data_IF_980483180688
#
_entry.id   IF_980483180688
#
_cell.length_a   1.000
_cell.length_b   1.000
_cell.length_c   1.000
_cell.angle_alpha   90.00
_cell.angle_beta   90.00
_cell.angle_gamma   90.00
#
_symmetry.space_group_name_H-M   'P 1'
#
loop_
_entity.id
_entity.type
_entity.pdbx_description
1 polymer ?
#
# COMPACT_ATOMS: atom_id res chain seq x y z
N UNK A 1 10.47 14.24 26.15
CA UNK A 1 11.03 15.35 26.67
C UNK A 1 12.49 15.65 26.30
N UNK A 2 13.68 14.61 26.24
CA UNK A 2 14.71 15.21 25.05
C UNK A 2 14.79 15.27 24.03
N UNK A 3 13.50 15.10 23.09
CA UNK A 3 12.83 15.42 21.96
C UNK A 3 12.44 16.65 21.62
N UNK A 4 11.19 17.28 23.24
CA UNK A 4 10.86 18.64 23.34
C UNK A 4 12.37 19.67 23.37
N UNK A 5 13.31 19.18 23.97
CA UNK A 5 14.33 20.11 24.44
C UNK A 5 15.28 20.30 23.18
N UNK A 6 15.94 18.97 22.26
CA UNK A 6 16.25 19.23 21.31
C UNK A 6 15.86 20.30 20.01
N UNK A 7 14.14 20.08 20.26
CA UNK A 7 13.29 20.85 19.05
C UNK A 7 12.78 22.63 20.06
N UNK A 8 14.13 23.24 20.96
CA UNK A 8 13.76 24.34 21.59
C UNK A 8 12.43 24.66 22.09
N UNK A 9 11.41 23.59 22.53
CA UNK A 9 10.46 23.06 23.36
C UNK A 9 11.12 22.71 24.69
N UNK A 10 11.98 22.54 25.19
CA UNK A 10 12.47 22.47 26.75
C UNK A 10 11.34 22.84 27.91
N UNK A 11 10.51 21.58 28.23
CA UNK A 11 9.98 22.03 29.30
C UNK A 11 8.14 22.23 29.00
N UNK A 12 8.08 22.01 27.85
CA UNK A 12 6.94 21.95 27.06
C UNK A 12 5.65 20.77 27.74
N UNK A 13 4.82 20.97 27.96
CA UNK A 13 3.96 20.06 28.79
C UNK A 13 3.18 19.38 27.32
N UNK A 14 2.22 18.29 27.34
CA UNK A 14 1.46 17.44 26.27
C UNK A 14 -0.08 18.45 26.22
N UNK A 15 -0.35 19.41 26.82
CA UNK A 15 -1.18 20.52 26.23
C UNK A 15 -0.30 21.41 25.55
N UNK A 16 0.78 21.85 25.97
CA UNK A 16 1.61 23.56 24.94
C UNK A 16 1.75 23.24 23.30
N UNK A 17 1.59 21.86 23.30
CA UNK A 17 1.69 21.34 22.08
C UNK A 17 1.00 20.53 21.33
N UNK A 18 0.22 20.60 20.28
CA UNK A 18 -0.12 19.78 19.38
C UNK A 18 0.80 18.97 18.34
N UNK A 19 0.21 17.55 17.78
CA UNK A 19 1.00 17.27 16.42
C UNK A 19 0.84 17.96 15.62
N UNK A 20 0.11 18.54 14.64
CA UNK A 20 -0.25 19.23 14.00
C UNK A 20 0.97 20.41 13.78
N UNK A 21 1.24 21.15 15.10
CA UNK A 21 1.95 21.89 14.96
C UNK A 21 3.76 21.87 14.72
N UNK A 22 4.05 20.51 15.44
CA UNK A 22 5.03 19.88 15.57
C UNK A 22 5.65 19.22 13.73
N UNK A 23 4.47 19.01 13.28
CA UNK A 23 4.79 18.18 11.43
C UNK A 23 5.13 19.70 11.19
N UNK A 24 4.33 20.67 11.30
CA UNK A 24 4.83 21.95 10.35
C UNK A 24 5.44 22.65 10.80
N UNK A 25 6.51 22.56 12.21
CA UNK A 25 7.19 23.34 11.83
C UNK A 25 8.67 22.65 11.89
N UNK A 26 8.58 20.90 12.08
CA UNK A 26 9.75 20.15 11.94
C UNK A 26 9.89 19.60 10.81
N UNK A 27 8.58 19.24 9.90
CA UNK A 27 8.92 18.80 8.54
C UNK A 27 9.05 19.97 7.67
N UNK A 28 9.49 19.52 6.96
CA UNK A 28 9.51 20.14 5.51
C UNK A 28 8.53 19.13 4.51
N UNK A 29 7.31 19.65 4.05
CA UNK A 29 6.38 18.74 3.62
C UNK A 29 5.76 19.36 1.85
N UNK A 30 6.15 18.60 1.16
CA UNK A 30 6.14 18.92 -0.17
C UNK A 30 5.31 18.20 -0.93
N UNK A 31 3.92 19.73 -1.08
CA UNK A 31 2.77 19.07 -2.05
C UNK A 31 2.98 18.36 -3.66
N UNK A 32 2.59 17.43 -3.30
CA UNK A 32 2.65 16.22 -4.64
C UNK A 32 1.26 15.98 -5.08
N UNK A 33 0.38 16.66 -5.89
CA UNK A 33 -1.22 16.05 -5.85
C UNK A 33 -1.44 16.09 -4.91
N UNK A 34 -2.28 14.52 -4.89
CA UNK A 34 -2.93 14.11 -3.71
C UNK A 34 -2.04 13.72 -1.97
N UNK A 35 -0.44 13.87 -2.25
CA UNK A 35 0.16 13.50 -1.81
C UNK A 35 0.89 14.63 -0.74
N UNK A 36 1.69 14.72 0.58
CA UNK A 36 2.00 15.79 0.94
C UNK A 36 3.14 14.94 1.48
N UNK A 37 4.68 14.78 1.24
CA UNK A 37 5.21 14.14 1.79
C UNK A 37 6.31 14.80 2.59
N UNK A 38 6.20 14.70 3.65
CA UNK A 38 7.10 15.27 5.08
C UNK A 38 7.86 14.74 4.74
N UNK A 39 9.04 15.06 5.30
CA UNK A 39 10.92 14.54 6.18
C UNK A 39 11.15 15.62 6.93
N UNK A 40 11.37 15.25 7.93
CA UNK A 40 12.30 16.09 8.79
C UNK A 40 13.35 17.03 8.44
N UNK A 41 13.20 17.99 8.41
CA UNK A 41 14.05 19.01 8.14
C UNK A 41 15.45 18.86 8.85
N UNK A 42 15.49 18.36 9.61
CA UNK A 42 17.24 17.98 10.22
C UNK A 42 18.03 17.02 9.49
N UNK A 43 17.15 15.68 9.01
CA UNK A 43 17.56 15.14 8.45
C UNK A 43 17.83 15.23 6.47
N UNK A 44 17.56 16.65 6.12
CA UNK A 44 17.78 16.89 4.59
C UNK A 44 19.21 17.51 5.02
N UNK A 45 19.84 17.71 5.87
CA UNK A 45 21.24 18.32 5.84
C UNK A 45 22.36 16.86 5.99
N UNK A 46 21.64 15.46 5.84
CA UNK A 46 22.62 14.62 5.39
C UNK A 46 22.13 14.54 3.72
N UNK A 47 23.72 14.52 3.18
CA UNK A 47 24.11 14.69 2.19
C UNK A 47 23.26 13.91 0.62
N UNK A 48 22.78 12.43 1.29
CA UNK A 48 22.04 11.79 0.40
C UNK A 48 20.28 11.85 0.85
N UNK A 49 20.09 12.28 1.44
CA UNK A 49 18.71 12.79 2.06
C UNK A 49 18.03 13.56 0.78
N UNK A 50 18.30 14.87 0.99
CA UNK A 50 17.83 15.68 -0.27
C UNK A 50 17.21 14.84 -1.85
N UNK A 51 18.04 14.35 -2.37
CA UNK A 51 18.06 13.75 -3.74
C UNK A 51 17.43 12.52 -3.73
N UNK A 52 17.49 12.01 -2.77
CA UNK A 52 16.26 10.60 -1.52
C UNK A 52 14.86 11.54 -2.10
N UNK A 53 14.71 12.19 -1.32
CA UNK A 53 13.53 12.97 -0.47
C UNK A 53 12.81 13.41 -2.67
N UNK A 54 13.57 14.16 -3.29
CA UNK A 54 13.08 14.23 -3.84
C UNK A 54 12.84 12.81 -5.30
N UNK A 55 13.36 12.05 -5.37
CA UNK A 55 12.99 10.47 -5.90
C UNK A 55 11.80 10.64 -5.58
N UNK A 56 12.00 9.93 -4.56
CA UNK A 56 10.64 9.69 -3.90
C UNK A 56 9.53 10.25 -3.65
N UNK A 57 9.42 12.14 -4.36
CA UNK A 57 8.75 12.85 -4.99
C UNK A 57 7.88 12.57 -6.09
N UNK A 58 9.16 12.05 -6.72
CA UNK A 58 8.90 11.47 -8.30
C UNK A 58 8.11 10.48 -8.44
N UNK A 59 8.60 9.40 -7.67
CA UNK A 59 7.36 8.12 -7.54
C UNK A 59 6.32 8.03 -7.44
N UNK A 60 5.90 9.22 -6.16
CA UNK A 60 5.01 9.26 -5.90
C UNK A 60 3.84 10.10 -6.85
N UNK A 61 4.22 10.58 -7.56
CA UNK A 61 3.51 11.32 -9.20
C UNK A 61 3.80 10.29 -9.98
N UNK A 62 4.77 9.66 -10.47
CA UNK A 62 4.44 8.43 -11.26
C UNK A 62 3.24 7.70 -11.10
N UNK A 63 2.92 7.12 -9.63
CA UNK A 63 2.13 6.18 -8.91
C UNK A 63 0.94 7.30 -9.26
N UNK A 64 0.74 8.68 -9.03
CA UNK A 64 -0.85 9.17 -9.36
C UNK A 64 -1.05 8.91 -11.19
N UNK A 65 -0.04 9.19 -12.01
CA UNK A 65 -0.20 9.07 -13.59
C UNK A 65 -0.72 8.06 -13.89
N UNK A 66 0.31 6.37 -12.91
CA UNK A 66 -0.82 5.35 -13.56
C UNK A 66 -1.91 5.40 -12.53
N UNK A 67 -2.43 5.40 -11.72
CA UNK A 67 -3.85 5.41 -11.46
C UNK A 67 -4.49 6.14 -12.23
N UNK A 68 -4.54 7.12 -12.68
CA UNK A 68 -5.06 7.53 -14.02
C UNK A 68 -5.25 7.27 -15.28
N UNK A 69 -4.32 6.49 -15.80
CA UNK A 69 -4.36 5.35 -16.31
C UNK A 69 -5.01 4.31 -16.30
N UNK A 70 -5.47 4.06 -14.88
CA UNK A 70 -6.04 2.85 -14.52
C UNK A 70 -7.48 3.22 -15.09
N UNK A 71 -7.56 4.72 -13.95
CA UNK A 71 -9.48 4.90 -13.79
C UNK A 71 -9.75 5.50 -14.50
N UNK A 72 -9.00 6.35 -15.89
CA UNK A 72 -9.31 6.79 -17.47
C UNK A 72 -8.74 6.72 -18.21
N UNK A 73 -8.66 5.02 -18.90
CA UNK A 73 -7.76 4.54 -19.79
C UNK A 73 -8.18 5.27 -21.30
N UNK A 74 -7.18 5.95 -22.03
CA UNK A 74 -7.20 6.29 -23.16
C UNK A 74 -8.50 7.49 -23.11
N UNK A 75 -8.80 8.08 -22.09
CA UNK A 75 -9.74 9.04 -21.92
C UNK A 75 -8.88 11.25 -22.82
N UNK A 76 -9.34 11.07 -23.11
CA UNK A 76 -9.27 12.65 -24.00
C UNK A 76 -9.20 14.22 -22.91
N UNK A 77 -10.58 13.89 -22.04
CA UNK A 77 -10.93 14.51 -21.01
C UNK A 77 -9.72 14.36 -19.82
N UNK A 78 -8.70 13.42 -20.25
CA UNK A 78 -7.08 13.89 -18.69
C UNK A 78 -6.12 14.45 -19.41
N UNK A 79 -6.55 15.28 -20.59
CA UNK A 79 -5.23 16.15 -21.32
C UNK A 79 -4.85 17.26 -19.77
N UNK A 80 -5.83 18.11 -19.31
CA UNK A 80 -5.52 19.24 -18.57
C UNK A 80 -4.72 18.58 -17.26
N UNK A 81 -5.15 17.69 -16.59
CA UNK A 81 -4.59 16.99 -15.45
C UNK A 81 -3.54 16.15 -15.93
N UNK A 82 -2.79 15.52 -17.18
CA UNK A 82 -1.65 15.08 -17.76
C UNK A 82 -0.64 16.49 -17.80
N UNK A 83 -1.34 17.67 -18.04
CA UNK A 83 -0.37 18.99 -18.77
C UNK A 83 0.21 19.28 -17.27
N UNK A 84 -0.66 19.28 -16.06
CA UNK A 84 -0.18 19.40 -14.22
C UNK A 84 0.77 18.33 -14.14
N UNK A 85 0.34 17.26 -14.44
CA UNK A 85 1.64 16.34 -14.13
C UNK A 85 2.41 16.42 -14.52
N UNK A 86 2.80 16.79 -16.00
CA UNK A 86 4.18 17.03 -16.07
C UNK A 86 4.82 18.36 -15.81
N UNK A 87 4.20 19.53 -15.59
CA UNK A 87 3.78 20.19 -15.12
C UNK A 87 5.06 20.20 -13.49
N UNK A 88 4.23 19.87 -12.65
CA UNK A 88 4.72 18.71 -11.56
C UNK A 88 5.86 18.26 -11.83
N UNK A 89 6.78 17.23 -12.59
CA UNK A 89 6.80 16.67 -12.57
C UNK A 89 8.48 17.56 -13.06
N UNK A 90 8.26 18.36 -13.76
CA UNK A 90 9.65 19.35 -14.58
C UNK A 90 9.78 20.19 -13.82
N UNK A 91 8.86 20.89 -12.54
CA UNK A 91 9.26 21.36 -11.19
C UNK A 91 10.39 20.79 -9.76
N UNK A 92 9.62 19.54 -9.63
CA UNK A 92 10.23 18.84 -8.82
C UNK A 92 11.52 17.87 -9.67
N UNK A 93 11.50 17.88 -10.88
CA UNK A 93 12.92 17.82 -11.02
C UNK A 93 14.17 18.78 -11.23
N UNK A 94 13.34 20.08 -11.14
CA UNK A 94 14.48 21.53 -10.75
C UNK A 94 14.24 21.47 -10.03
N UNK A 95 14.15 20.79 -8.84
CA UNK A 95 14.86 21.23 -6.78
C UNK A 95 16.17 21.17 -6.94
N UNK A 96 16.64 22.71 -5.96
CA UNK A 96 18.24 22.07 -6.33
C UNK A 96 18.43 21.39 -4.68
N UNK A 97 18.64 20.42 -4.67
CA UNK A 97 19.18 19.38 -3.63
C UNK A 97 19.77 20.13 -2.53
N UNK A 98 20.70 21.39 -2.87
CA UNK A 98 21.61 22.58 -1.72
C UNK A 98 20.62 23.39 -1.31
N UNK A 99 19.63 23.59 -1.70
CA UNK A 99 18.60 24.58 -1.13
C UNK A 99 18.04 23.43 -0.36
N UNK A 100 17.38 22.62 -0.51
CA UNK A 100 16.86 21.57 0.54
C UNK A 100 17.72 21.14 1.85
N UNK A 101 18.81 20.93 1.29
CA UNK A 101 19.69 20.64 2.83
C UNK A 101 19.93 22.01 3.21
N UNK A 102 20.29 22.64 3.41
CA UNK A 102 20.00 24.33 3.95
C UNK A 102 18.59 24.21 4.55
N UNK A 103 17.26 23.63 4.20
CA UNK A 103 16.55 24.24 5.16
C UNK A 103 16.61 23.53 6.20
N UNK A 104 17.88 22.90 7.01
CA UNK A 104 17.87 22.01 7.98
C UNK A 104 18.10 23.07 9.21
N UNK A 105 18.86 24.43 8.50
CA UNK A 105 19.31 25.57 9.17
C UNK A 105 18.50 27.00 9.26
N UNK A 106 17.12 26.55 8.26
CA UNK A 106 16.70 27.88 7.76
C UNK A 106 15.31 27.73 8.86
N UNK A 107 15.42 29.44 9.29
CA UNK A 107 14.07 29.50 10.31
C UNK A 107 12.53 29.34 10.17
N UNK A 108 12.14 28.26 9.63
CA UNK A 108 11.02 27.58 9.43
C UNK A 108 10.27 27.76 7.93
N UNK A 109 10.87 28.18 6.77
CA UNK A 109 10.60 29.04 5.60
C UNK A 109 9.64 27.64 5.14
N UNK A 110 8.87 28.05 4.23
CA UNK A 110 7.47 27.04 3.23
C UNK A 110 8.58 26.37 2.37
N UNK A 111 7.65 24.96 2.29
CA UNK A 111 8.32 24.41 0.93
C UNK A 111 8.54 25.18 -0.16
N UNK A 112 6.84 26.05 -1.19
CA UNK A 112 7.32 26.80 -2.69
C UNK A 112 8.58 27.91 -1.61
N UNK A 113 8.51 28.32 -0.84
CA UNK A 113 9.22 29.54 -0.28
C UNK A 113 10.80 28.79 -0.87
N UNK A 114 11.30 27.88 -0.37
CA UNK A 114 12.59 27.48 -0.17
C UNK A 114 13.10 26.95 -1.38
N UNK A 115 11.94 26.16 -2.69
CA UNK A 115 12.51 25.59 -3.69
C UNK A 115 12.13 27.34 -4.63
N UNK A 116 11.88 28.38 -4.35
CA UNK A 116 11.27 29.77 -4.70
C UNK A 116 10.52 29.25 -6.07
N UNK A 117 9.53 28.65 -5.54
CA UNK A 117 8.17 28.56 -6.83
C UNK A 117 7.70 29.54 -7.53
N UNK A 118 7.19 29.53 -8.51
CA UNK A 118 6.61 30.08 -9.77
C UNK A 118 4.92 30.17 -9.39
N UNK A 119 4.56 31.10 -9.50
CA UNK A 119 3.25 31.21 -9.13
C UNK A 119 2.27 30.15 -9.97
N UNK A 120 2.95 29.54 -11.43
CA UNK A 120 2.35 28.47 -12.55
C UNK A 120 2.39 27.28 -11.76
N UNK A 121 3.80 27.37 -10.86
CA UNK A 121 3.94 25.63 -10.32
C UNK A 121 3.26 25.33 -9.41
N UNK A 122 2.88 26.68 -8.44
CA UNK A 122 1.57 26.37 -7.27
C UNK A 122 0.13 26.23 -7.69
N UNK A 123 0.21 26.95 -8.79
CA UNK A 123 -1.30 26.86 -9.46
C UNK A 123 -1.53 25.42 -10.15
N UNK A 124 -0.59 25.10 -10.93
CA UNK A 124 -0.56 23.14 -11.23
C UNK A 124 -0.38 22.48 -10.51
N UNK A 125 0.14 22.37 -9.12
CA UNK A 125 0.39 21.55 -7.85
C UNK A 125 -1.22 21.45 -7.36
N UNK A 126 -1.92 22.78 -7.22
CA UNK A 126 -3.18 22.94 -6.49
C UNK A 126 -3.97 22.54 -7.55
N UNK A 127 -3.83 23.00 -9.02
CA UNK A 127 -4.91 22.19 -9.95
C UNK A 127 -4.71 20.50 -10.13
N UNK A 128 -3.51 19.87 -10.10
CA UNK A 128 -3.38 18.60 -9.66
C UNK A 128 -3.95 17.98 -8.64
N UNK A 129 -4.08 18.65 -7.07
CA UNK A 129 -4.53 18.07 -6.19
C UNK A 129 -6.10 18.33 -6.04
N UNK A 130 -6.53 19.39 -7.08
CA UNK A 130 -8.04 19.27 -6.83
C UNK A 130 -8.26 18.12 -7.82
N UNK A 131 -8.41 18.10 -8.86
CA UNK A 131 -8.13 17.21 -9.69
C UNK A 131 -8.77 15.59 -8.83
N UNK A 132 -7.44 14.74 -8.15
CA UNK A 132 -7.65 14.13 -7.97
C UNK A 132 -8.44 14.10 -6.01
N UNK A 133 -8.45 14.72 -5.14
CA UNK A 133 -8.92 14.88 -4.21
C UNK A 133 -10.59 15.11 -4.54
N UNK A 134 -11.32 15.74 -5.83
CA UNK A 134 -12.63 16.33 -5.58
C UNK A 134 -13.04 15.72 -6.37
N UNK A 135 -12.61 14.35 -6.40
CA UNK A 135 -13.48 13.52 -7.35
C UNK A 135 -13.64 13.31 -9.18
N UNK A 136 -13.30 14.09 -9.26
CA UNK A 136 -13.24 14.58 -11.22
C UNK A 136 -12.67 13.53 -11.99
N UNK A 137 -11.33 12.97 -10.98
CA UNK A 137 -10.76 11.61 -11.69
C UNK A 137 -11.76 10.49 -12.04
N UNK A 138 -12.27 10.51 -10.76
CA UNK A 138 -13.35 9.18 -10.63
C UNK A 138 -15.04 9.50 -11.27
N UNK A 139 -15.31 10.73 -11.39
CA UNK A 139 -16.39 11.27 -12.18
C UNK A 139 -17.23 11.41 -11.08
N UNK A 140 -17.54 11.39 -10.03
CA UNK A 140 -18.19 11.80 -9.23
C UNK A 140 -17.98 12.85 -8.15
N UNK A 141 -18.57 13.65 -7.21
CA UNK A 141 -18.31 14.62 -6.78
C UNK A 141 -18.15 14.55 -5.25
N UNK A 142 -17.18 13.44 -4.54
CA UNK A 142 -16.41 12.76 -3.09
C UNK A 142 -15.30 13.89 -2.82
N UNK A 143 -15.39 14.37 -2.40
CA UNK A 143 -14.21 14.96 -1.91
C UNK A 143 -13.37 14.08 -1.06
N UNK A 144 -12.20 14.33 -0.87
CA UNK A 144 -10.61 13.54 0.30
C UNK A 144 -10.06 14.57 0.31
N UNK A 145 -9.35 14.72 1.66
CA UNK A 145 -8.57 15.12 2.20
C UNK A 145 -7.30 14.57 1.41
N UNK A 146 -5.82 15.04 1.06
CA UNK A 146 -4.77 14.92 1.16
C UNK A 146 -4.15 14.00 2.17
N UNK A 147 -3.48 13.31 1.22
CA UNK A 147 -3.07 12.09 2.11
C UNK A 147 -1.17 12.44 2.16
N UNK A 148 -1.15 12.75 3.91
CA UNK A 148 0.14 13.37 4.55
C UNK A 148 0.95 11.86 5.12
N UNK A 149 2.18 11.95 4.41
CA UNK A 149 3.04 11.09 4.18
C UNK A 149 4.48 11.60 5.06
N UNK A 150 4.73 11.23 6.60
CA UNK A 150 5.89 11.35 7.38
C UNK A 150 7.05 10.66 7.00
N UNK A 151 8.03 10.68 6.68
CA UNK A 151 8.83 9.75 6.48
C UNK A 151 10.16 10.15 7.73
N UNK A 152 10.71 9.19 7.90
CA UNK A 152 11.43 8.83 9.49
C UNK A 152 13.18 8.09 8.66
N UNK A 153 13.49 8.79 8.34
CA UNK A 153 15.15 8.48 7.43
C UNK A 153 16.21 7.36 8.66
N UNK A 154 15.60 7.45 9.52
CA UNK A 154 16.51 6.48 10.81
C UNK A 154 15.55 5.82 11.78
N UNK A 155 15.62 4.77 12.23
CA UNK A 155 14.56 4.04 13.32
C UNK A 155 14.57 4.88 14.49
N UNK A 156 16.00 5.71 15.08
CA UNK A 156 15.32 6.44 15.72
C UNK A 156 14.37 7.15 15.54
N UNK A 157 14.39 8.47 15.27
CA UNK A 157 13.27 9.21 14.38
C UNK A 157 12.05 8.80 14.03
N UNK A 158 11.70 7.39 14.03
CA UNK A 158 10.18 6.52 13.54
C UNK A 158 10.05 6.07 15.51
N UNK A 159 10.72 5.90 16.15
CA UNK A 159 9.99 5.71 17.23
C UNK A 159 10.29 6.70 18.01
N UNK A 160 10.87 7.54 17.95
CA UNK A 160 10.88 8.65 18.86
C UNK A 160 9.44 9.49 18.52
N UNK A 161 9.09 9.71 17.00
CA UNK A 161 8.04 10.30 16.72
C UNK A 161 6.94 9.61 17.75
N UNK A 162 6.76 8.06 17.90
CA UNK A 162 6.36 6.93 18.47
C UNK A 162 5.76 7.37 19.72
N UNK A 163 6.87 7.63 20.65
CA UNK A 163 6.95 8.28 21.71
C UNK A 163 6.40 9.83 21.95
N UNK A 164 6.34 10.70 20.92
CA UNK A 164 6.07 11.75 21.19
C UNK A 164 4.70 12.14 21.19
N UNK A 165 4.31 11.14 20.01
CA UNK A 165 2.48 11.13 19.87
C UNK A 165 2.11 10.53 20.93
N UNK A 166 2.54 9.28 21.75
CA UNK A 166 2.07 9.06 22.96
C UNK A 166 2.01 10.12 24.12
N UNK A 167 3.32 10.88 24.30
CA UNK A 167 3.47 11.85 25.43
C UNK A 167 2.16 13.31 24.89
N UNK A 168 2.52 13.22 23.85
CA UNK A 168 1.41 14.59 23.45
C UNK A 168 0.07 13.93 23.83
N UNK A 169 -0.55 13.21 23.55
CA UNK A 169 -1.89 12.19 23.42
C UNK A 169 -1.77 11.01 24.22
N UNK A 170 -2.00 11.30 25.80
CA UNK A 170 -2.23 10.06 26.38
C UNK A 170 -3.08 8.83 26.07
N UNK A 171 -4.22 9.51 25.28
CA UNK A 171 -4.99 8.26 24.85
C UNK A 171 -4.77 7.40 24.37
N UNK A 172 -3.82 7.56 23.23
CA UNK A 172 -3.09 6.52 22.36
C UNK A 172 -1.84 6.05 22.79
N UNK A 173 -1.13 6.37 24.24
CA UNK A 173 -0.39 5.48 25.14
C UNK A 173 -0.56 3.66 24.76
N UNK A 174 -2.02 3.28 25.03
CA UNK A 174 -1.86 2.05 25.33
C UNK A 174 -1.86 1.18 23.56
N UNK A 175 -1.93 2.08 22.64
CA UNK A 175 -1.68 1.65 21.07
C UNK A 175 -0.25 1.78 20.73
N UNK A 176 0.62 2.78 21.04
CA UNK A 176 1.94 3.22 20.25
C UNK A 176 2.81 2.92 21.99
N UNK A 177 2.70 2.44 22.66
CA UNK A 177 3.68 2.12 23.85
C UNK A 177 3.49 0.61 23.98
N UNK A 178 3.72 -0.07 23.03
CA UNK A 178 3.58 -1.34 23.12
C UNK A 178 5.25 -2.23 23.11
N UNK A 179 4.91 -3.15 23.52
CA UNK A 179 6.47 -4.14 23.15
C UNK A 179 5.93 -5.03 21.29
N UNK A 180 6.87 -4.45 21.15
CA UNK A 180 7.48 -5.38 19.62
C UNK A 180 7.67 -3.43 18.98
N UNK A 181 7.41 -2.80 19.49
CA UNK A 181 7.20 -1.26 18.43
C UNK A 181 8.87 -1.20 17.50
N UNK A 182 9.83 -1.70 17.90
CA UNK A 182 11.15 -1.75 17.16
C UNK A 182 10.58 -2.17 16.25
N UNK A 183 10.26 -3.48 15.75
CA UNK A 183 9.68 -4.29 14.28
C UNK A 183 8.33 -3.03 13.83
N UNK A 184 7.86 -2.50 14.40
CA UNK A 184 7.53 -1.32 13.24
C UNK A 184 7.71 -0.98 12.15
N UNK A 185 7.46 -0.48 11.16
CA UNK A 185 7.82 0.17 10.09
C UNK A 185 6.84 1.13 9.33
N UNK A 186 5.69 1.79 9.90
CA UNK A 186 4.75 2.51 9.86
C UNK A 186 3.88 2.68 10.75
N UNK A 187 2.90 3.58 11.11
CA UNK A 187 1.51 4.26 11.78
C UNK A 187 0.94 4.94 10.90
N UNK A 188 -0.61 4.57 11.60
CA UNK A 188 -1.65 5.68 11.02
C UNK A 188 -2.10 6.41 11.94
N UNK A 189 -2.52 7.60 12.08
CA UNK A 189 -3.09 8.70 12.82
C UNK A 189 -4.23 9.08 11.90
N UNK A 190 -5.50 8.45 11.76
CA UNK A 190 -6.54 8.87 11.02
C UNK A 190 -7.32 10.11 11.31
N UNK A 191 -7.51 10.77 12.45
CA UNK A 191 -7.89 12.03 12.92
C UNK A 191 -6.66 13.03 12.82
N UNK A 192 -5.48 12.76 12.05
CA UNK A 192 -4.92 14.13 11.69
C UNK A 192 -4.35 13.38 9.78
N UNK A 193 -5.17 12.38 9.33
CA UNK A 193 -4.98 11.97 8.06
C UNK A 193 -2.95 12.01 8.34
N UNK A 194 -2.11 11.11 8.70
CA UNK A 194 -0.72 11.12 8.97
C UNK A 194 -0.39 10.12 9.04
N UNK A 195 0.29 9.53 8.05
CA UNK A 195 1.32 8.38 7.78
C UNK A 195 2.75 8.27 8.10
N UNK A 196 3.03 7.62 9.15
CA UNK A 196 4.39 7.88 9.40
C UNK A 196 5.36 6.67 9.17
N UNK A 197 6.10 6.74 7.94
CA UNK A 197 6.44 5.87 7.47
C UNK A 197 8.28 5.56 7.91
N UNK A 198 9.06 4.08 8.23
CA UNK A 198 10.16 4.20 8.61
C UNK A 198 10.95 3.54 7.28
N UNK A 199 12.22 4.33 7.22
CA UNK A 199 12.88 4.24 5.93
C UNK A 199 14.13 3.27 6.17
N UNK A 200 14.38 2.70 7.68
CA UNK A 200 14.84 1.71 7.83
C UNK A 200 14.43 0.34 8.69
N UNK A 201 14.93 -0.31 8.20
CA UNK A 201 14.47 -2.03 9.00
C UNK A 201 15.29 -1.56 10.32
N UNK A 202 14.56 -2.50 11.71
CA UNK A 202 15.82 -2.88 12.79
C UNK A 202 16.80 -3.39 12.24
N UNK A 203 17.58 -3.21 12.93
CA UNK A 203 19.29 -4.22 12.78
C UNK A 203 18.46 -5.22 13.66
N UNK A 204 19.47 -6.83 12.48
CA UNK A 204 19.41 -7.93 13.14
C UNK A 204 19.94 -8.39 14.77
N UNK A 205 18.65 -9.08 15.43
CA UNK A 205 19.55 -8.93 16.96
C UNK A 205 19.70 -7.97 18.08
N UNK A 206 18.97 -6.84 17.67
CA UNK A 206 18.57 -5.71 18.77
C UNK A 206 17.33 -5.66 19.04
N UNK A 207 17.18 -6.22 20.43
CA UNK A 207 16.03 -6.15 21.26
C UNK A 207 16.32 -5.50 22.60
N UNK A 208 15.42 -4.28 22.22
CA UNK A 208 15.31 -3.30 24.01
C UNK A 208 16.09 -2.29 23.21
N UNK A 209 15.38 -0.82 23.77
CA UNK A 209 15.89 0.26 24.24
C UNK A 209 16.88 1.19 23.15
N UNK A 210 17.06 -0.08 22.43
CA UNK A 210 18.81 0.99 21.56
C UNK A 210 18.28 1.00 19.87
N UNK A 211 17.55 2.31 19.90
CA UNK A 211 16.74 2.83 18.49
C UNK A 211 17.88 3.73 17.76
N UNK A 212 19.43 3.86 17.97
CA UNK A 212 20.20 4.28 17.41
C UNK A 212 20.77 3.81 15.65
N UNK A 213 20.61 2.74 15.89
CA UNK A 213 21.05 1.43 14.72
C UNK A 213 19.86 0.94 13.71
N UNK A 214 19.93 1.12 12.70
CA UNK A 214 18.98 0.17 11.69
C UNK A 214 19.67 -0.27 10.53
N UNK A 215 19.38 -1.37 9.91
CA UNK A 215 19.53 -1.52 8.82
C UNK A 215 18.64 -0.65 7.61
N UNK A 216 19.48 0.04 6.39
CA UNK A 216 18.74 0.67 5.15
C UNK A 216 18.04 -0.25 3.98
N UNK A 217 16.70 0.49 3.65
CA UNK A 217 15.97 -1.00 3.17
C UNK A 217 16.42 -0.87 1.48
N UNK A 218 17.08 -0.29 1.55
CA UNK A 218 18.04 -0.12 -0.39
C UNK A 218 19.24 -0.88 0.02
N UNK A 219 19.91 -1.33 1.46
CA UNK A 219 20.84 -2.38 1.37
C UNK A 219 20.93 -4.09 0.95
N UNK A 220 19.59 -4.53 1.03
CA UNK A 220 19.55 -5.65 0.58
C UNK A 220 19.12 -5.63 -0.68
N UNK A 221 18.11 -4.90 -1.27
CA UNK A 221 17.46 -4.45 -2.57
C UNK A 221 17.64 -3.05 -2.87
N UNK A 222 18.16 -2.50 -4.11
CA UNK A 222 18.13 -1.16 -4.27
C UNK A 222 16.66 -0.29 -4.08
N UNK A 223 15.46 -1.38 -4.63
CA UNK A 223 14.34 -0.82 -5.35
C UNK A 223 13.44 -0.49 -3.51
N UNK A 224 13.47 -1.76 -2.94
CA UNK A 224 12.87 -1.65 -1.88
C UNK A 224 12.25 -0.78 -0.83
N UNK A 225 13.24 -0.06 -0.93
CA UNK A 225 12.52 1.67 -0.08
C UNK A 225 11.57 2.57 -1.20
N UNK A 226 11.84 2.57 -2.01
CA UNK A 226 11.04 3.15 -3.13
C UNK A 226 9.54 2.35 -3.29
N UNK A 227 9.47 0.85 -3.29
CA UNK A 227 8.68 -0.13 -3.77
C UNK A 227 7.90 0.21 -2.00
N UNK A 228 8.60 0.29 -1.11
CA UNK A 228 7.73 0.12 -0.04
C UNK A 228 7.11 1.70 0.45
N UNK A 229 7.59 2.42 0.34
CA UNK A 229 7.23 4.39 0.42
C UNK A 229 6.29 4.28 -1.00
N UNK A 230 6.31 4.32 -2.16
CA UNK A 230 5.09 3.99 -3.17
C UNK A 230 4.00 3.26 -2.15
N UNK A 231 4.22 1.86 -2.20
CA UNK A 231 2.85 1.03 -1.75
C UNK A 231 2.27 1.85 -0.88
N UNK A 232 2.87 2.18 0.65
CA UNK A 232 1.83 2.30 1.60
C UNK A 232 1.56 3.60 1.31
N UNK A 233 2.18 5.06 0.89
CA UNK A 233 1.32 6.17 0.18
C UNK A 233 -0.23 5.54 -0.81
N UNK A 234 0.45 4.48 -1.54
CA UNK A 234 -0.93 4.06 -2.30
C UNK A 234 -2.15 3.49 -1.65
N UNK A 235 -1.93 2.72 -0.45
CA UNK A 235 -2.66 2.18 0.45
C UNK A 235 -3.62 3.26 0.74
N UNK A 236 -3.03 4.63 1.43
CA UNK A 236 -2.95 5.53 1.96
C UNK A 236 -4.31 6.13 0.92
N UNK A 237 -3.87 6.87 -0.32
CA UNK A 237 -4.44 7.19 -1.23
C UNK A 237 -5.31 6.30 -1.34
N UNK A 238 -5.92 5.38 -1.68
CA UNK A 238 -7.06 4.68 -2.17
C UNK A 238 -7.85 4.25 -1.30
N UNK A 239 -7.52 4.52 0.25
CA UNK A 239 -8.14 4.25 1.55
C UNK A 239 -9.00 5.57 1.23
N UNK A 240 -8.39 6.91 1.08
CA UNK A 240 -8.97 8.14 1.27
C UNK A 240 -9.76 8.22 0.08
N UNK A 241 -9.17 7.67 -1.29
CA UNK A 241 -10.19 7.84 -1.95
C UNK A 241 -11.65 7.16 -2.21
N UNK A 242 -11.66 6.33 -1.67
CA UNK A 242 -13.31 5.21 -0.95
C UNK A 242 -13.35 5.29 0.34
N UNK A 243 -12.71 6.69 1.17
CA UNK A 243 -13.43 6.88 2.43
C UNK A 243 -13.51 5.55 3.26
N UNK A 244 -12.26 4.66 3.40
CA UNK A 244 -12.26 4.07 4.39
C UNK A 244 -13.31 2.61 4.03
N UNK A 245 -14.39 2.80 3.13
CA UNK A 245 -15.05 1.73 2.88
C UNK A 245 -14.88 0.49 2.13
N UNK A 246 -13.24 0.65 1.37
CA UNK A 246 -13.02 -0.48 0.28
C UNK A 246 -12.81 -1.76 1.21
N UNK A 247 -12.75 -3.03 1.43
CA UNK A 247 -12.29 -4.00 1.89
C UNK A 247 -10.35 -3.91 1.65
N UNK A 248 -9.40 -3.63 2.92
CA UNK A 248 -8.46 -3.51 2.96
C UNK A 248 -7.65 -4.41 2.02
N UNK A 249 -7.77 -6.02 1.89
CA UNK A 249 -7.06 -6.87 0.92
C UNK A 249 -7.34 -6.16 -0.63
N UNK A 250 -8.46 -5.57 -0.97
CA UNK A 250 -8.27 -4.81 -2.00
C UNK A 250 -7.36 -3.83 -2.70
N UNK A 251 -7.53 -2.86 -1.23
CA UNK A 251 -6.41 -1.67 -1.59
C UNK A 251 -4.97 -2.60 -1.74
N UNK A 252 -4.69 -3.13 -0.71
CA UNK A 252 -2.97 -4.13 -0.68
C UNK A 252 -3.08 -4.53 -2.48
N UNK A 253 -3.92 -5.49 -2.50
CA UNK A 253 -3.80 -5.87 -3.83
C UNK A 253 -3.89 -4.67 -5.60
N UNK A 254 -4.65 -3.79 -4.85
CA UNK A 254 -4.41 -2.68 -6.21
C UNK A 254 -3.10 -1.83 -5.80
N UNK A 255 -2.25 -1.66 -4.34
CA UNK A 255 -0.93 -0.71 -4.44
C UNK A 255 0.20 -1.46 -4.67
N UNK A 256 -0.46 -2.98 -4.57
CA UNK A 256 0.81 -4.06 -5.14
C UNK A 256 0.86 -4.00 -6.32
N UNK A 257 -0.36 -4.03 -7.41
CA UNK A 257 0.02 -4.17 -8.85
C UNK A 257 0.39 -3.14 -9.53
N UNK A 258 0.06 -1.44 -8.57
CA UNK A 258 1.03 -0.37 -9.33
C UNK A 258 2.36 -0.56 -9.25
N UNK A 259 2.76 -0.84 -7.69
CA UNK A 259 3.85 -0.95 -7.39
C UNK A 259 4.71 -1.83 -8.53
N UNK A 260 4.45 -3.16 -8.63
CA UNK A 260 5.12 -4.18 -9.88
C UNK A 260 4.90 -3.29 -11.21
N UNK A 261 4.29 -2.22 -11.23
CA UNK A 261 3.98 -1.72 -12.80
C UNK A 261 4.89 -0.28 -12.85
N UNK A 262 4.87 0.12 -11.90
CA UNK A 262 5.93 0.84 -11.52
C UNK A 262 7.39 0.67 -11.36
N UNK A 263 8.12 -0.51 -10.67
CA UNK A 263 9.67 -0.99 -10.54
C UNK A 263 9.55 -2.41 -11.15
N UNK A 264 8.77 -2.76 -11.56
CA UNK A 264 8.43 -4.21 -12.58
C UNK A 264 8.91 -5.44 -11.36
N UNK A 265 8.77 -5.21 -10.16
CA UNK A 265 8.74 -5.96 -8.98
C UNK A 265 7.97 -5.31 -7.67
N UNK A 266 8.20 -5.66 -6.82
CA UNK A 266 7.60 -6.28 -5.41
C UNK A 266 8.46 -6.85 -4.72
N UNK A 267 9.54 -6.31 -3.75
CA UNK A 267 10.43 -7.20 -2.47
C UNK A 267 9.22 -6.39 -1.43
N UNK A 268 8.86 -6.31 -1.09
CA UNK A 268 8.31 -5.40 0.46
C UNK A 268 7.90 -6.15 1.54
N UNK A 269 8.23 -5.95 2.38
CA UNK A 269 7.77 -6.97 3.60
C UNK A 269 6.35 -5.78 4.23
N UNK A 270 5.69 -4.53 3.44
CA UNK A 270 4.53 -4.39 3.48
C UNK A 270 3.72 -4.66 4.36
N UNK A 271 3.34 -5.83 3.43
CA UNK A 271 2.16 -6.93 3.76
C UNK A 271 2.58 -8.23 3.82
N UNK A 272 2.15 -9.28 4.25
CA UNK A 272 1.89 -10.55 4.65
C UNK A 272 2.89 -10.64 5.82
N UNK A 273 4.27 -9.87 6.23
CA UNK A 273 4.18 -9.56 7.76
C UNK A 273 4.13 -9.08 8.68
N UNK A 274 3.25 -9.42 9.63
CA UNK A 274 2.60 -9.21 10.34
C UNK A 274 2.58 -9.16 11.88
N UNK A 275 4.03 -8.66 12.34
CA UNK A 275 4.38 -8.56 13.85
C UNK A 275 3.66 -7.87 14.25
N UNK A 276 2.77 -7.82 15.37
CA UNK A 276 2.05 -6.99 16.21
C UNK A 276 1.11 -5.56 15.19
N UNK A 277 0.29 -6.52 13.83
CA UNK A 277 -0.83 -5.80 13.52
C UNK A 277 -1.96 -6.29 14.36
N UNK A 278 -3.08 -5.63 14.91
CA UNK A 278 -4.08 -6.16 15.41
C UNK A 278 -4.69 -6.03 14.24
N UNK A 279 -5.81 -6.30 13.80
CA UNK A 279 -7.03 -5.83 12.50
C UNK A 279 -8.12 -6.11 13.07
N UNK A 280 -9.68 -5.46 13.18
CA UNK A 280 -10.46 -5.41 13.79
C UNK A 280 -11.48 -6.15 12.86
N UNK A 281 -12.09 -7.42 13.28
CA UNK A 281 -13.01 -8.26 13.26
C UNK A 281 -13.87 -7.65 11.93
N UNK A 282 -13.83 -8.35 11.01
CA UNK A 282 -14.74 -8.88 9.82
C UNK A 282 -14.18 -7.54 8.23
N UNK A 283 -13.71 -8.29 7.81
CA UNK A 283 -13.87 -8.05 6.08
C UNK A 283 -14.56 -9.57 5.72
N UNK A 284 -15.39 -9.27 4.82
CA UNK A 284 -16.41 -10.56 4.03
C UNK A 284 -15.38 -11.02 2.91
N UNK A 285 -14.13 -10.32 2.89
CA UNK A 285 -13.19 -10.43 1.56
C UNK A 285 -12.36 -11.99 2.35
N UNK A 286 -12.04 -12.36 3.81
CA UNK A 286 -11.35 -13.00 3.76
C UNK A 286 -11.45 -14.42 4.37
N UNK A 287 -11.45 -15.24 4.00
CA UNK A 287 -11.19 -16.72 4.23
C UNK A 287 -10.15 -16.95 5.04
N UNK A 288 -9.80 -17.06 7.15
CA UNK A 288 -8.65 -17.36 7.60
C UNK A 288 -8.04 -15.99 8.07
N UNK A 289 -9.05 -14.87 8.45
CA UNK A 289 -8.40 -13.89 9.30
C UNK A 289 -9.56 -14.20 10.63
N UNK A 290 -8.36 -14.04 11.51
CA UNK A 290 -9.68 -14.53 13.27
C UNK A 290 -11.14 -13.74 13.24
N UNK A 291 -11.91 -14.62 13.45
CA UNK A 291 -13.21 -14.21 13.02
C UNK A 291 -13.98 -13.27 14.36
N UNK A 292 -12.77 -13.03 15.39
CA UNK A 292 -12.75 -11.86 16.43
C UNK A 292 -11.83 -10.69 16.87
N UNK A 293 -11.32 -10.62 15.61
CA UNK A 293 -10.44 -9.75 15.46
C UNK A 293 -9.04 -10.25 16.71
N UNK A 294 -7.58 -9.83 15.89
CA UNK A 294 -6.63 -10.08 16.96
C UNK A 294 -5.29 -9.82 15.92
N UNK A 295 -4.08 -10.38 16.41
CA UNK A 295 -2.96 -10.07 16.27
C UNK A 295 -2.70 -11.28 14.96
N UNK A 296 -2.06 -11.10 14.11
CA UNK A 296 -2.14 -11.73 12.92
C UNK A 296 -0.84 -12.79 12.83
N UNK A 297 -0.86 -13.83 12.77
CA UNK A 297 0.10 -14.77 12.89
C UNK A 297 1.57 -14.23 11.84
N UNK A 298 2.80 -13.51 12.37
CA UNK A 298 3.96 -13.32 11.42
C UNK A 298 4.35 -14.23 10.13
N UNK A 299 3.82 -13.64 8.80
CA UNK A 299 4.35 -14.75 8.01
C UNK A 299 5.74 -14.32 7.70
N UNK A 300 7.21 -15.16 7.51
CA UNK A 300 8.07 -14.93 7.03
C UNK A 300 8.14 -14.72 5.56
N UNK A 301 9.07 -13.22 5.18
CA UNK A 301 9.37 -12.85 3.65
C UNK A 301 9.67 -13.74 2.97
N UNK A 302 10.80 -14.85 3.45
CA UNK A 302 10.81 -16.00 2.71
C UNK A 302 9.99 -17.38 2.48
N UNK A 303 9.50 -16.59 1.83
CA UNK A 303 8.16 -17.84 1.47
C UNK A 303 7.83 -17.72 -0.07
N UNK A 304 7.90 -19.07 -0.88
CA UNK A 304 8.04 -20.08 -1.97
C UNK A 304 7.02 -19.03 -3.04
N UNK A 305 6.28 -18.09 -2.51
CA UNK A 305 5.28 -17.50 -2.97
C UNK A 305 5.90 -15.69 -3.25
N UNK A 306 6.87 -15.50 -2.87
CA UNK A 306 7.53 -14.35 -3.01
C UNK A 306 8.71 -14.89 -4.35
N UNK A 307 9.28 -16.07 -4.33
CA UNK A 307 10.28 -16.08 -4.95
C UNK A 307 10.64 -15.68 -6.42
N UNK A 308 10.02 -14.53 -6.83
CA UNK A 308 10.58 -14.16 -8.43
C UNK A 308 10.12 -12.59 -7.78
N UNK A 309 10.01 -12.14 -6.60
CA UNK A 309 9.62 -10.39 -5.81
C UNK A 309 8.32 -10.19 -6.64
N UNK A 310 7.23 -11.38 -7.34
CA UNK A 310 6.07 -10.47 -7.94
C UNK A 310 6.19 -10.16 -9.34
N UNK A 311 7.01 -10.15 -9.84
CA UNK A 311 7.88 -9.79 -11.24
C UNK A 311 6.40 -9.71 -12.41
N UNK A 312 5.81 -11.28 -11.90
CA UNK A 312 4.68 -11.66 -12.82
C UNK A 312 3.45 -11.45 -12.20
N UNK A 313 3.36 -10.75 -11.56
CA UNK A 313 1.68 -10.54 -10.39
C UNK A 313 1.38 -11.63 -9.97
N UNK A 314 2.66 -12.63 -9.19
CA UNK A 314 2.52 -13.79 -8.94
C UNK A 314 1.79 -15.00 -9.64
N UNK A 315 1.41 -14.72 -10.82
CA UNK A 315 1.12 -15.91 -11.91
C UNK A 315 1.45 -17.22 -11.95
N UNK A 316 2.69 -17.27 -11.64
CA UNK A 316 4.12 -17.97 -12.00
C UNK A 316 3.90 -18.94 -10.68
N UNK A 317 3.97 -18.50 -9.37
CA UNK A 317 4.24 -19.39 -8.18
C UNK A 317 2.43 -19.81 -8.02
N UNK A 318 1.82 -19.02 -8.35
CA UNK A 318 0.27 -19.48 -8.68
C UNK A 318 -0.07 -20.92 -9.57
N UNK A 319 0.74 -20.83 -10.92
CA UNK A 319 0.38 -21.97 -11.85
C UNK A 319 0.71 -23.37 -11.27
N UNK A 320 2.13 -22.74 -10.44
CA UNK A 320 3.15 -24.11 -10.10
C UNK A 320 2.41 -24.51 -9.28
N UNK A 321 1.47 -24.29 -8.01
CA UNK A 321 0.83 -24.53 -6.85
C UNK A 321 -0.61 -25.29 -7.78
N UNK A 322 -0.97 -24.40 -8.38
CA UNK A 322 -2.53 -25.34 -9.25
C UNK A 322 -1.77 -26.47 -10.14
N UNK A 323 -0.90 -26.45 -10.58
CA UNK A 323 -0.39 -27.63 -11.61
C UNK A 323 -0.30 -29.03 -10.89
N UNK A 324 0.41 -28.33 -9.46
CA UNK A 324 1.07 -29.75 -8.59
C UNK A 324 -0.30 -30.38 -7.68
N UNK A 325 -1.04 -29.14 -7.33
CA UNK A 325 -2.94 -29.63 -6.91
C UNK A 325 -3.78 -30.14 -7.51
N UNK A 326 -3.84 -29.94 -8.85
CA UNK A 326 -4.28 -30.66 -9.97
C UNK A 326 -3.71 -31.98 -10.32
N UNK A 327 -2.73 -32.72 -9.78
CA UNK A 327 -2.00 -33.68 -9.78
C UNK A 327 -2.43 -34.71 -8.62
N UNK A 328 -2.11 -34.07 -7.33
CA UNK A 328 -2.50 -34.75 -5.80
C UNK A 328 -4.10 -35.04 -6.25
N UNK A 329 -4.87 -34.05 -6.75
CA UNK A 329 -6.62 -34.72 -6.30
C UNK A 329 -6.49 -35.59 -7.64
N UNK A 330 -5.87 -36.12 -8.38
CA UNK A 330 -6.13 -37.18 -9.51
C UNK A 330 -7.66 -36.57 -10.09
N UNK A 331 -8.53 -37.73 -10.73
CA UNK A 331 -9.48 -37.39 -11.38
C UNK A 331 -10.89 -36.54 -11.29
N UNK A 332 -10.48 -35.54 -10.62
CA UNK A 332 -11.51 -34.43 -10.21
C UNK A 332 -11.59 -33.66 -11.89
N UNK A 333 -13.86 -33.37 -11.63
CA UNK A 333 -14.23 -32.69 -12.44
C UNK A 333 -13.50 -31.15 -12.75
N UNK A 334 -13.08 -30.42 -11.28
CA UNK A 334 -12.93 -29.05 -11.56
C UNK A 334 -11.14 -29.63 -11.17
N UNK A 335 -10.83 -29.63 -12.10
CA UNK A 335 -9.28 -29.81 -11.68
C UNK A 335 -8.30 -28.53 -11.74
N UNK A 336 -9.08 -27.27 -12.06
CA UNK A 336 -8.28 -25.71 -12.07
C UNK A 336 -8.21 -25.32 -10.83
N UNK A 337 -9.19 -25.77 -9.88
CA UNK A 337 -9.48 -25.20 -8.79
C UNK A 337 -8.57 -25.44 -7.19
N UNK A 338 -7.93 -26.63 -7.37
CA UNK A 338 -6.60 -27.18 -6.55
C UNK A 338 -5.31 -26.69 -6.27
N UNK A 339 -5.17 -26.18 -5.49
CA UNK A 339 -3.58 -25.72 -4.96
C UNK A 339 -3.10 -26.48 -3.72
N UNK A 340 -1.74 -26.57 -3.85
CA UNK A 340 -1.10 -27.35 -3.03
C UNK A 340 -0.55 -26.54 -1.60
N UNK A 341 -0.79 -26.51 -0.49
CA UNK A 341 -0.12 -25.61 0.50
C UNK A 341 0.90 -26.59 1.02
N UNK A 342 2.30 -25.86 1.19
CA UNK A 342 3.50 -26.41 2.27
C UNK A 342 3.69 -25.46 3.17
N UNK A 343 4.65 -26.25 4.20
CA UNK A 343 4.86 -25.93 5.18
C UNK A 343 7.01 -25.59 4.78
N UNK A 344 7.40 -24.89 5.22
CA UNK A 344 9.10 -23.84 5.42
C UNK A 344 9.99 -25.25 4.79
N UNK A 345 9.76 -26.17 6.01
CA UNK A 345 10.54 -27.40 5.86
C UNK A 345 9.94 -28.20 4.71
N UNK A 346 8.66 -28.24 4.15
CA UNK A 346 7.88 -28.85 3.12
C UNK A 346 7.57 -30.18 3.32
N UNK A 347 7.72 -30.36 4.99
CA UNK A 347 7.24 -31.60 5.25
C UNK A 347 5.80 -32.10 5.63
N UNK A 348 5.09 -30.89 6.10
CA UNK A 348 3.63 -30.62 5.41
C UNK A 348 3.31 -30.67 4.29
N UNK A 349 2.48 -30.91 3.49
CA UNK A 349 1.56 -30.90 2.47
C UNK A 349 0.36 -30.68 2.25
N UNK A 350 -0.68 -29.61 2.41
CA UNK A 350 -2.22 -29.91 2.26
C UNK A 350 -3.11 -29.47 1.15
N UNK A 351 -3.61 -30.12 0.16
CA UNK A 351 -4.69 -30.10 -0.72
C UNK A 351 -5.86 -28.65 -0.95
N UNK A 352 -5.76 -27.67 -1.31
CA UNK A 352 -7.04 -26.72 -0.74
C UNK A 352 -7.53 -26.72 -1.91
N UNK A 353 -9.11 -26.42 -2.28
CA UNK A 353 -9.55 -25.62 -3.07
C UNK A 353 -10.88 -24.89 -2.92
N UNK A 354 -10.87 -24.20 -3.73
CA UNK A 354 -11.83 -23.19 -3.73
C UNK A 354 -13.46 -23.43 -3.90
N UNK A 355 -14.39 -22.43 -3.85
CA UNK A 355 -13.85 -20.92 -3.73
C UNK A 355 -12.87 -20.55 -2.66
N UNK A 356 -12.25 -19.22 -3.11
CA UNK A 356 -11.30 -18.47 -2.55
C UNK A 356 -11.63 -17.25 -2.13
N UNK A 357 -12.85 -16.60 -3.29
CA UNK A 357 -12.79 -15.54 -3.06
C UNK A 357 -14.51 -14.91 -2.60
N UNK A 358 -14.72 -13.89 -2.13
CA UNK A 358 -15.84 -13.29 -1.45
C UNK A 358 -16.98 -14.10 -0.80
N UNK A 359 -17.99 -13.93 -0.85
CA UNK A 359 -19.25 -14.52 0.22
C UNK A 359 -18.83 -16.10 0.58
N UNK A 360 -19.24 -16.79 -1.21
CA UNK A 360 -18.80 -18.72 -1.37
C UNK A 360 -17.31 -18.93 -0.54
N UNK A 361 -16.19 -17.72 -0.37
CA UNK A 361 -15.51 -18.43 0.52
C UNK A 361 -15.41 -18.76 1.70
N UNK A 362 -16.61 -18.31 2.33
CA UNK A 362 -17.14 -17.97 3.73
C UNK A 362 -16.81 -19.56 4.51
N UNK A 363 -16.54 -19.90 5.51
CA UNK A 363 -16.07 -21.03 5.97
C UNK A 363 -15.06 -21.51 5.55
N UNK A 364 -14.22 -21.80 4.49
CA UNK A 364 -12.84 -22.06 4.51
C UNK A 364 -12.41 -22.93 5.52
N UNK A 365 -11.79 -24.14 5.75
CA UNK A 365 -11.72 -24.83 6.85
C UNK A 365 -10.09 -24.12 7.49
N UNK A 366 -10.06 -23.91 8.64
CA UNK A 366 -8.89 -23.41 9.14
C UNK A 366 -7.58 -24.31 9.01
N UNK A 367 -6.32 -23.75 8.41
CA UNK A 367 -5.18 -24.59 7.65
C UNK A 367 -4.82 -25.46 9.00
N UNK A 368 -4.16 -26.58 8.46
CA UNK A 368 -3.40 -27.58 9.61
C UNK A 368 -2.39 -26.37 10.63
N UNK A 369 -2.09 -26.94 11.45
CA UNK A 369 -0.80 -26.23 12.51
C UNK A 369 0.57 -26.68 11.54
N UNK A 370 1.39 -25.45 11.57
CA UNK A 370 2.32 -24.82 10.56
C UNK A 370 2.40 -24.53 9.32
N UNK A 371 0.35 -24.42 8.34
CA UNK A 371 0.54 -24.05 7.37
C UNK A 371 -0.47 -22.70 7.38
N UNK A 372 -0.11 -22.34 7.90
CA UNK A 372 -1.22 -20.80 8.43
C UNK A 372 -0.34 -19.70 7.45
N UNK A 373 0.71 -19.48 7.83
CA UNK A 373 1.36 -18.81 7.14
C UNK A 373 1.85 -18.63 5.51
N UNK A 374 1.22 -20.07 5.30
CA UNK A 374 1.63 -20.38 3.42
C UNK A 374 0.52 -20.16 2.72
N UNK A 375 -0.26 -20.52 4.05
CA UNK A 375 -2.35 -19.75 3.63
C UNK A 375 -2.69 -18.35 3.06
N UNK A 376 -1.95 -17.73 4.51
CA UNK A 376 -1.85 -16.21 3.98
C UNK A 376 -1.55 -15.81 3.44
N UNK A 377 -0.24 -16.35 2.87
CA UNK A 377 0.63 -15.39 1.64
C UNK A 377 0.03 -16.00 0.66
N UNK A 378 -0.41 -17.23 -0.01
CA UNK A 378 -0.93 -18.07 -0.80
C UNK A 378 -2.09 -17.16 -1.41
N UNK A 379 -3.17 -17.04 -0.19
CA UNK A 379 -4.47 -15.65 -0.59
C UNK A 379 -3.83 -14.36 -0.74
N UNK A 380 -3.16 -13.82 -0.34
CA UNK A 380 -2.38 -12.27 -0.94
C UNK A 380 -2.17 -12.56 -2.37
N UNK A 381 -1.21 -13.67 -2.81
CA UNK A 381 -0.52 -13.67 -3.96
C UNK A 381 -1.88 -14.29 -5.14
N UNK A 382 -2.91 -14.76 -4.60
CA UNK A 382 -4.09 -14.97 -5.57
C UNK A 382 -5.01 -13.61 -5.88
N UNK A 383 -4.94 -12.87 -4.51
CA UNK A 383 -5.67 -11.75 -4.59
C UNK A 383 -4.95 -11.22 -5.94
N UNK A 384 -3.60 -10.70 -5.47
CA UNK A 384 -2.61 -9.19 -6.47
C UNK A 384 -3.20 -9.82 -7.76
N UNK A 385 -2.75 -11.57 -7.94
CA UNK A 385 -3.02 -12.26 -9.31
C UNK A 385 -4.60 -11.86 -9.97
N UNK A 386 -5.20 -12.29 -9.11
CA UNK A 386 -6.78 -11.95 -9.90
C UNK A 386 -6.72 -10.43 -10.31
N UNK A 387 -6.98 -9.30 -9.03
CA UNK A 387 -6.90 -8.03 -9.86
C UNK A 387 -6.03 -7.57 -10.76
N UNK A 388 -4.83 -8.28 -11.40
CA UNK A 388 -4.17 -8.34 -12.58
C UNK A 388 -5.10 -8.61 -13.00
N UNK A 389 -5.12 -10.41 -13.60
CA UNK A 389 -6.26 -10.81 -14.39
C UNK A 389 -7.57 -9.77 -14.84
N UNK A 390 -8.05 -9.32 -13.97
CA UNK A 390 -9.28 -8.18 -14.25
C UNK A 390 -9.10 -7.15 -14.84
N UNK A 391 -8.14 -6.97 -14.38
CA UNK A 391 -7.40 -5.58 -15.74
C UNK A 391 -6.68 -5.83 -16.88
N UNK A 392 -6.06 -7.43 -17.26
CA UNK A 392 -6.08 -7.65 -18.41
C UNK A 392 -6.07 -8.60 -19.43
N UNK A 393 -6.98 -9.04 -18.54
CA UNK A 393 -7.64 -10.53 -19.26
C UNK A 393 -9.26 -10.70 -18.84
N UNK A 394 -9.79 -10.12 -17.94
CA UNK A 394 -11.18 -10.50 -16.96
C UNK A 394 -12.35 -10.21 -18.24
N UNK A 395 -12.12 -9.36 -19.39
CA UNK A 395 -13.17 -9.29 -20.36
C UNK A 395 -12.57 -9.94 -21.59
N UNK A 396 -11.79 -11.29 -21.89
CA UNK A 396 -11.59 -11.59 -23.20
C UNK A 396 -10.83 -10.84 -23.40
N UNK A 397 -10.48 -9.66 -23.64
CA UNK A 397 -8.88 -8.93 -24.35
C UNK A 397 -8.39 -7.96 -23.39
N UNK A 398 -7.54 -6.93 -23.83
CA UNK A 398 -6.22 -6.20 -22.87
C UNK A 398 -7.61 -5.16 -22.55
N UNK A 399 -7.90 -4.54 -23.96
CA UNK A 399 -8.17 -3.09 -24.38
C UNK A 399 -9.57 -3.07 -23.59
N UNK A 400 -10.58 -4.20 -23.69
CA UNK A 400 -12.24 -4.55 -23.02
C UNK A 400 -12.00 -4.49 -21.61
N UNK A 401 -10.84 -5.27 -21.05
CA UNK A 401 -10.44 -5.87 -19.48
C UNK A 401 -9.97 -4.12 -18.56
N UNK A 402 -9.43 -3.26 -18.82
CA UNK A 402 -8.90 -2.37 -18.74
C UNK A 402 -9.72 -1.51 -18.65
N UNK A 403 -10.87 -1.14 -20.00
CA UNK A 403 -12.27 -0.43 -19.72
C UNK A 403 -13.33 -1.05 -18.80
N UNK A 404 -13.66 -2.10 -18.77
CA UNK A 404 -14.55 -2.44 -17.28
C UNK A 404 -13.67 -2.51 -16.05
N UNK A 405 -12.30 -2.55 -15.91
CA UNK A 405 -11.69 -2.29 -14.58
C UNK A 405 -11.82 -0.77 -14.32
N UNK A 406 -11.49 -0.23 -14.87
CA UNK A 406 -11.73 1.56 -14.92
C UNK A 406 -13.24 1.88 -14.81
N UNK A 407 -14.38 1.39 -15.35
CA UNK A 407 -15.59 1.40 -14.99
C UNK A 407 -15.94 0.70 -13.33
N UNK A 408 -14.95 -0.25 -12.98
CA UNK A 408 -15.42 -1.11 -12.10
C UNK A 408 -14.69 0.01 -10.75
N UNK A 409 -13.12 0.33 -11.13
CA UNK A 409 -12.81 1.74 -10.03
C UNK A 409 -13.68 2.88 -10.24
N UNK A 410 -14.72 3.29 -10.87
CA UNK A 410 -15.54 4.06 -11.11
C UNK A 410 -16.79 4.34 -9.98
N UNK A 411 -16.85 3.07 -10.64
CA UNK A 411 -18.68 2.44 -9.94
C UNK A 411 -18.40 2.50 -7.91
N UNK A 412 -17.11 2.39 -7.48
CA UNK A 412 -17.09 1.77 -6.26
C UNK A 412 -16.51 3.57 -5.96
N UNK A 413 -16.80 4.83 -6.65
CA UNK A 413 -17.36 5.90 -5.55
C UNK A 413 -18.30 6.00 -5.13
N UNK A 414 -19.25 5.15 -6.11
CA UNK A 414 -20.76 5.13 -5.39
C UNK A 414 -21.02 4.85 -3.62
N UNK A 415 -21.45 5.30 -2.97
CA UNK A 415 -21.46 4.41 -1.64
C UNK A 415 -22.29 3.32 -1.67
N UNK A 416 -23.04 3.00 -2.75
CA UNK A 416 -23.83 1.38 -3.21
C UNK A 416 -22.87 0.73 -3.10
N UNK A 417 -22.42 1.00 -3.85
CA UNK A 417 -21.21 0.04 -4.71
C UNK A 417 -20.24 -0.93 -3.94
N UNK A 418 -20.12 0.52 -2.71
CA UNK A 418 -18.94 -0.12 -1.78
C UNK A 418 -19.85 -0.62 -0.59
N UNK A 419 -20.76 -0.62 -0.26
CA UNK A 419 -21.92 -1.17 0.97
C UNK A 419 -22.28 -3.21 0.60
N UNK A 420 -22.13 -3.06 -1.52
CA UNK A 420 -22.25 -4.29 -1.74
C UNK A 420 -21.10 -4.33 -3.21
N UNK A 421 -19.57 -4.88 -2.47
CA UNK A 421 -18.90 -5.17 -3.16
C UNK A 421 -18.61 -6.07 -4.21
N UNK A 422 -19.46 -6.78 -4.13
CA UNK A 422 -19.46 -7.80 -4.69
C UNK A 422 -20.68 -7.71 -5.66
N UNK A 423 -21.75 -6.53 -5.87
CA UNK A 423 -22.28 -6.86 -6.44
C UNK A 423 -22.22 -5.88 -7.63
N UNK A 424 -21.02 -5.00 -7.30
CA UNK A 424 -19.97 -3.48 -8.15
C UNK A 424 -19.68 -4.26 -9.09
N UNK A 425 -19.09 -6.14 -9.01
CA UNK A 425 -18.24 -6.55 -10.14
C UNK A 425 -19.26 -7.27 -10.75
N UNK A 426 -20.82 -7.52 -10.17
CA UNK A 426 -21.83 -8.52 -11.14
C UNK A 426 -22.18 -6.65 -12.06
N UNK A 427 -22.45 -5.61 -11.34
CA UNK A 427 -22.77 -4.86 -12.55
C UNK A 427 -21.92 -4.40 -13.49
N UNK A 428 -20.64 -4.45 -13.21
CA UNK A 428 -19.69 -4.01 -14.66
C UNK A 428 -19.29 -5.48 -15.33
N UNK A 429 -19.19 -6.61 -14.71
CA UNK A 429 -18.63 -7.84 -15.22
C UNK A 429 -19.88 -8.66 -15.84
N UNK A 430 -21.23 -8.42 -15.07
CA UNK A 430 -22.34 -9.41 -15.74
C UNK A 430 -22.32 -10.97 -14.92
N UNK A 431 -21.38 -10.89 -14.42
CA UNK A 431 -21.54 -12.29 -13.57
C UNK A 431 -20.73 -12.22 -12.30
N UNK A 432 -21.42 -13.29 -11.38
CA UNK A 432 -20.16 -13.10 -9.88
C UNK A 432 -18.88 -13.02 -9.60
N UNK A 433 -18.80 -12.77 -8.42
CA UNK A 433 -16.85 -12.68 -8.41
C UNK A 433 -16.93 -14.20 -7.71
N UNK A 434 -17.45 -14.88 -7.45
CA UNK A 434 -17.21 -16.63 -6.96
C UNK A 434 -18.81 -16.95 -7.23
N UNK A 435 -18.72 -18.30 -7.11
CA UNK A 435 -19.57 -19.42 -7.30
C UNK A 435 -19.37 -20.84 -6.45
N UNK A 436 -20.27 -21.29 -5.76
CA UNK A 436 -20.03 -22.60 -5.30
C UNK A 436 -19.62 -23.99 -5.96
N UNK A 437 -20.27 -24.16 -7.35
CA UNK A 437 -19.06 -24.28 -8.37
C UNK A 437 -18.77 -23.63 -9.63
N UNK A 438 -17.47 -23.85 -8.89
CA UNK A 438 -15.98 -22.87 -10.18
C UNK A 438 -16.60 -23.00 -11.33
N UNK A 439 -16.63 -22.40 -12.56
CA UNK A 439 -17.04 -21.99 -13.64
C UNK A 439 -16.75 -21.42 -14.23
N UNK A 440 -17.25 -21.07 -15.69
CA UNK A 440 -16.84 -19.86 -16.59
C UNK A 440 -18.39 -18.90 -16.17
N UNK A 441 -19.23 -19.23 -15.32
CA UNK A 441 -20.25 -18.79 -14.66
C UNK A 441 -19.89 -18.01 -13.86
N UNK A 442 -18.60 -17.83 -13.16
CA UNK A 442 -18.21 -16.52 -12.40
C UNK A 442 -16.94 -16.17 -13.05
N UNK A 443 -16.32 -14.93 -12.12
CA UNK A 443 -15.02 -14.83 -12.30
C UNK A 443 -14.03 -15.09 -11.95
N UNK A 444 -13.58 -15.84 -10.66
CA UNK A 444 -13.25 -16.68 -9.67
C UNK A 444 -12.65 -18.12 -10.87
N UNK A 445 -13.95 -18.45 -11.28
CA UNK A 445 -13.47 -19.80 -12.35
C UNK A 445 -12.90 -19.46 -13.69
N UNK A 446 -13.52 -17.98 -14.40
CA UNK A 446 -12.66 -17.41 -15.49
C UNK A 446 -11.30 -17.22 -15.35
N UNK A 447 -10.85 -17.05 -13.92
CA UNK A 447 -9.47 -16.81 -13.54
C UNK A 447 -9.02 -17.70 -13.33
N UNK A 448 -9.46 -18.82 -13.07
CA UNK A 448 -8.66 -20.03 -12.77
C UNK A 448 -8.29 -21.07 -14.26
N UNK A 449 -9.36 -20.66 -14.70
CA UNK A 449 -9.18 -21.32 -16.18
C UNK A 449 -8.06 -20.46 -16.99
N UNK A 450 -8.23 -19.22 -17.43
CA UNK A 450 -7.18 -18.45 -17.59
C UNK A 450 -5.77 -18.77 -17.03
N UNK A 451 -5.55 -18.77 -15.69
CA UNK A 451 -4.55 -19.10 -14.65
C UNK A 451 -3.68 -20.84 -15.38
N UNK A 452 -4.66 -21.63 -15.46
CA UNK A 452 -4.30 -22.58 -16.07
C UNK A 452 -3.33 -23.04 -17.32
N UNK A 453 -3.65 -21.81 -17.87
CA UNK A 453 -3.10 -21.76 -19.47
C UNK A 453 -1.54 -20.84 -19.66
N UNK A 454 -1.21 -20.36 -18.46
CA UNK A 454 -0.57 -19.36 -18.36
C UNK A 454 0.78 -20.23 -17.82
N UNK A 455 2.08 -20.01 -18.35
CA UNK A 455 3.65 -20.25 -18.34
C UNK A 455 3.74 -20.37 -16.84
N UNK A 456 3.98 -21.81 -16.72
CA UNK A 456 4.59 -22.48 -15.36
C UNK A 456 6.39 -21.71 -15.37
#
# INVERSE_FOLDING_TARGET
KNFLERHGRAGAEAGDLTLDELVETEFLAAPIGVFELAIPRRNLATPSEPARFQGLCLNLLDAQELWLDWVRPNDNDTKPVRADLAAVRKWIEGWDTKQLAASASDGGLGFHELVESTPEEIESTERLRKSVCEGALMGGERKCEPVRVALFPSRADFVEMLCVVGYLRPNLQPYFWVSGLETWHQFNMTDMNLFGLAMSYPAEGVTGSTYSSGERMEEKNKNALNEQITQLALNAMVIRLYDDDLPGTVVHSLSINMVIESFGEIDTRADGHLEGRSTQAREAFVPGGQSQGGILPTASAKNRWRYDAGRFHYVRPLRYAQKDGSKERGRSKIKHANFVLRSEDGVISKLVYGPFLGSQAEGLPEPPKGLAEDQAEFLRAYRVAFIHWLREAGAGSKKASQAKFAEWLRELDSRAAIEDFEASLVTVYGVPLSSAELGKESLEGRFLLWLSKQKS
#
